data_IF_256996872046
#
_entry.id   IF_256996872046
#
_cell.length_a   1.000
_cell.length_b   1.000
_cell.length_c   1.000
_cell.angle_alpha   90.00
_cell.angle_beta   90.00
_cell.angle_gamma   90.00
#
_symmetry.space_group_name_H-M   'P 1'
#
loop_
_entity.id
_entity.type
_entity.pdbx_description
1 polymer ?
#
# COMPACT_ATOMS: atom_id res chain seq x y z
N UNK A 1 -0.89 8.61 2.75
CA UNK A 1 0.59 8.89 2.22
C UNK A 1 0.50 8.85 0.59
N UNK A 2 1.74 9.31 0.09
CA UNK A 2 2.12 10.11 -1.22
C UNK A 2 3.61 10.11 -1.10
N UNK A 3 3.46 9.80 -2.75
CA UNK A 3 5.13 9.36 -2.71
C UNK A 3 5.23 9.85 -4.01
N UNK A 4 6.26 10.62 -4.29
CA UNK A 4 6.78 11.27 -5.42
C UNK A 4 7.97 10.81 -6.21
N UNK A 5 7.50 10.24 -7.39
CA UNK A 5 8.68 9.75 -8.15
C UNK A 5 9.69 10.27 -8.86
N UNK A 6 9.71 11.56 -8.77
CA UNK A 6 10.47 12.95 -9.40
C UNK A 6 9.73 12.99 -10.58
N UNK A 7 9.38 11.87 -11.46
CA UNK A 7 9.04 11.97 -13.10
C UNK A 7 8.03 11.26 -13.24
N UNK A 8 7.11 11.60 -14.51
CA UNK A 8 6.27 10.62 -15.13
C UNK A 8 7.21 9.38 -15.16
N UNK A 9 6.56 8.30 -14.80
CA UNK A 9 6.96 7.03 -14.86
C UNK A 9 6.11 5.81 -15.35
N UNK A 10 5.99 4.97 -16.67
CA UNK A 10 4.70 3.80 -16.35
C UNK A 10 5.01 3.07 -14.98
N UNK A 11 3.70 2.77 -14.40
CA UNK A 11 3.11 2.01 -12.93
C UNK A 11 2.43 0.90 -13.34
N UNK A 12 2.78 -0.06 -12.83
CA UNK A 12 1.73 -1.60 -12.96
C UNK A 12 1.54 -1.86 -11.55
N UNK A 13 2.17 -1.91 -10.76
CA UNK A 13 2.28 -2.49 -9.59
C UNK A 13 2.85 -1.69 -8.16
N UNK A 14 2.52 -1.99 -7.40
CA UNK A 14 2.79 -1.06 -5.63
C UNK A 14 2.95 -2.90 -5.03
N UNK A 15 4.38 -2.59 -4.42
CA UNK A 15 4.62 -3.82 -2.82
C UNK A 15 4.39 -3.12 -1.56
N UNK A 16 3.15 -3.80 -0.79
CA UNK A 16 3.62 -3.04 0.45
C UNK A 16 4.14 -4.40 1.64
N UNK A 17 5.28 -3.54 2.10
CA UNK A 17 5.54 -5.01 3.18
C UNK A 17 5.29 -4.48 4.47
N UNK A 18 4.55 -5.58 4.77
CA UNK A 18 4.13 -5.59 6.45
C UNK A 18 5.30 -4.86 7.09
N UNK A 19 4.88 -4.86 8.32
CA UNK A 19 6.28 -4.49 9.61
C UNK A 19 6.21 -5.90 10.48
N UNK A 20 7.30 -6.17 10.51
CA UNK A 20 7.91 -7.72 10.98
C UNK A 20 8.11 -7.85 12.34
N UNK A 21 8.66 -6.47 12.99
CA UNK A 21 9.47 -6.33 14.43
C UNK A 21 8.57 -6.45 15.64
N UNK A 22 7.21 -6.08 15.71
CA UNK A 22 6.49 -6.30 16.41
C UNK A 22 5.01 -7.04 16.12
N UNK A 23 4.45 -8.02 16.74
CA UNK A 23 3.21 -8.47 16.18
C UNK A 23 2.45 -7.87 16.41
N UNK A 24 1.18 -7.94 16.01
CA UNK A 24 -0.63 -6.83 16.26
C UNK A 24 -0.83 -7.69 17.30
N UNK A 25 -1.80 -6.75 18.20
CA UNK A 25 -2.33 -7.19 19.39
C UNK A 25 -3.19 -8.32 18.99
N UNK A 26 -2.86 -9.48 19.70
CA UNK A 26 -3.99 -10.51 19.67
C UNK A 26 -3.18 -11.90 18.25
N UNK A 27 -1.60 -11.13 18.02
CA UNK A 27 -1.17 -12.01 16.70
C UNK A 27 -1.35 -11.27 15.75
N UNK A 28 -0.64 -11.42 14.33
CA UNK A 28 -0.24 -10.99 12.92
C UNK A 28 0.00 -10.17 12.92
N UNK A 29 -0.32 -9.08 11.99
CA UNK A 29 1.11 -8.03 11.37
C UNK A 29 -0.02 -6.84 12.30
N UNK A 30 0.66 -6.00 12.72
CA UNK A 30 0.34 -4.85 13.38
C UNK A 30 0.01 -3.65 11.87
N UNK A 31 -1.34 -2.72 12.03
CA UNK A 31 -1.39 -1.37 11.37
C UNK A 31 -1.13 -1.78 9.69
N UNK A 32 -1.24 -2.73 9.42
CA UNK A 32 -1.38 -3.37 7.84
C UNK A 32 -3.05 -2.60 7.32
N UNK A 33 -2.59 -2.00 5.86
CA UNK A 33 -3.79 -1.49 6.32
C UNK A 33 -5.22 -2.64 5.58
N UNK A 34 -6.11 -2.61 6.09
CA UNK A 34 -7.15 -3.63 5.84
C UNK A 34 -8.09 -3.29 4.19
N UNK A 35 -8.80 -1.85 4.50
CA UNK A 35 -9.35 -1.03 3.38
C UNK A 35 -8.95 -0.10 3.42
N UNK A 36 -8.08 0.47 1.60
CA UNK A 36 -7.67 1.29 1.37
C UNK A 36 -7.52 1.28 -0.25
N UNK A 37 -7.06 2.11 -1.05
CA UNK A 37 -7.24 2.45 -1.83
C UNK A 37 -5.57 3.33 -2.72
N UNK A 38 -5.26 2.21 -4.05
CA UNK A 38 -4.09 3.12 -4.75
C UNK A 38 -4.45 3.91 -5.40
N UNK A 39 -3.49 5.32 -5.93
CA UNK A 39 -4.41 6.24 -6.39
C UNK A 39 -2.68 7.00 -7.37
N UNK A 40 -2.91 7.03 -8.12
CA UNK A 40 -1.92 8.12 -9.20
C UNK A 40 -2.63 9.15 -10.02
N UNK A 41 -1.33 9.80 -9.86
CA UNK A 41 -1.10 11.28 -10.18
C UNK A 41 -0.50 11.73 -11.12
N UNK A 42 -0.45 12.33 -12.61
CA UNK A 42 0.92 12.50 -13.47
C UNK A 42 1.19 13.83 -13.24
N UNK A 43 2.27 14.29 -13.61
CA UNK A 43 2.90 15.93 -13.17
C UNK A 43 1.64 16.94 -13.91
N UNK A 44 1.72 18.18 -13.18
CA UNK A 44 0.58 19.16 -13.35
C UNK A 44 -0.92 18.68 -13.51
N UNK A 45 -1.07 17.36 -13.47
CA UNK A 45 -2.53 17.42 -12.72
C UNK A 45 -2.81 17.49 -11.73
N UNK A 46 -4.37 17.57 -11.73
CA UNK A 46 -4.84 18.39 -9.97
C UNK A 46 -5.50 17.47 -9.80
N UNK A 47 -5.51 16.09 -9.86
CA UNK A 47 -6.60 15.13 -9.33
C UNK A 47 -6.10 14.19 -9.14
N UNK A 48 -6.53 12.89 -8.56
CA UNK A 48 -6.05 11.56 -8.06
C UNK A 48 -7.16 10.45 -8.56
N UNK A 49 -6.40 9.62 -9.59
CA UNK A 49 -7.20 8.66 -9.73
C UNK A 49 -7.02 7.59 -8.97
N UNK A 50 -8.50 6.41 -8.78
CA UNK A 50 -8.12 5.63 -8.22
C UNK A 50 -7.60 4.10 -9.28
N UNK A 51 -6.90 3.37 -8.82
CA UNK A 51 -6.22 2.67 -10.27
C UNK A 51 -6.36 0.89 -9.34
N UNK A 52 -6.48 1.26 -8.11
CA UNK A 52 -7.13 0.00 -7.68
C UNK A 52 -7.68 0.45 -6.06
N UNK A 53 -8.38 -0.43 -5.70
CA UNK A 53 -9.42 -0.46 -4.36
C UNK A 53 -9.57 -1.68 -3.84
N UNK A 54 -9.20 -1.84 -2.59
CA UNK A 54 -8.50 -3.17 -1.56
C UNK A 54 -9.34 -3.30 -0.53
N UNK A 55 -10.53 -4.19 -0.37
CA UNK A 55 -11.31 -4.36 0.98
C UNK A 55 -10.97 -5.35 1.90
N UNK A 56 -11.10 -5.12 3.07
CA UNK A 56 -11.00 -6.65 3.26
C UNK A 56 -10.02 -7.59 3.31
N UNK A 57 -8.74 -6.74 3.30
CA UNK A 57 -7.37 -7.07 3.02
C UNK A 57 -7.10 -8.59 4.32
N UNK A 58 -6.68 -9.60 4.25
CA UNK A 58 -6.50 -10.77 4.99
C UNK A 58 -5.02 -9.96 5.78
N UNK A 59 -4.93 -10.44 6.65
CA UNK A 59 -3.46 -10.22 7.49
C UNK A 59 -2.54 -10.69 6.46
N UNK A 60 -1.35 -10.15 6.74
CA UNK A 60 -0.10 -10.53 5.50
C UNK A 60 0.65 -12.10 5.96
N UNK A 61 0.39 -12.05 7.01
CA UNK A 61 1.51 -13.06 8.28
C UNK A 61 3.06 -12.66 7.89
N UNK A 62 3.24 -11.62 7.78
CA UNK A 62 4.64 -10.26 7.76
C UNK A 62 5.22 -10.74 6.17
N UNK A 63 4.57 -10.99 5.24
CA UNK A 63 4.66 -11.28 3.81
C UNK A 63 4.31 -10.33 2.74
N UNK A 64 5.39 -9.92 2.07
CA UNK A 64 5.05 -8.58 1.28
C UNK A 64 3.50 -9.48 -0.01
N UNK A 65 2.72 -7.95 0.20
CA UNK A 65 1.31 -8.29 -0.69
C UNK A 65 1.91 -7.33 -2.03
N UNK A 66 1.57 -8.02 -3.09
CA UNK A 66 1.58 -7.10 -4.31
C UNK A 66 0.30 -6.87 -4.54
N UNK A 67 0.05 -5.51 -5.37
CA UNK A 67 -0.91 -4.85 -5.44
C UNK A 67 -0.49 -4.99 -7.38
N UNK A 68 -1.29 -5.16 -7.89
CA UNK A 68 -1.31 -4.93 -9.56
C UNK A 68 -2.42 -4.41 -10.17
N UNK A 69 -2.50 -3.90 -11.11
CA UNK A 69 -3.67 -2.98 -12.10
C UNK A 69 -3.04 -2.45 -13.51
N UNK A 70 -4.07 -1.90 -14.07
CA UNK A 70 -3.28 -1.34 -15.46
C UNK A 70 -2.32 -0.45 -15.55
N UNK A 71 -1.61 -0.76 -16.33
CA UNK A 71 -0.35 0.50 -16.51
C UNK A 71 -1.29 1.80 -16.99
N UNK A 72 -0.36 2.74 -15.97
CA UNK A 72 -0.59 4.11 -15.84
C UNK A 72 0.76 4.84 -16.13
N UNK A 73 1.07 5.52 -16.91
CA UNK A 73 1.56 6.86 -16.61
C UNK A 73 1.51 7.81 -15.34
N UNK A 74 2.29 7.92 -14.55
CA UNK A 74 2.17 8.67 -13.00
C UNK A 74 3.27 9.05 -12.71
N UNK A 75 3.58 10.39 -12.06
CA UNK A 75 4.40 10.79 -10.96
C UNK A 75 4.38 10.28 -9.74
N UNK A 76 2.93 10.76 -9.12
CA UNK A 76 2.79 10.57 -7.52
C UNK A 76 1.82 9.13 -7.33
N UNK A 77 2.22 8.37 -6.53
CA UNK A 77 1.78 7.15 -5.94
C UNK A 77 0.92 7.50 -4.56
N UNK A 78 -0.56 7.49 -4.30
CA UNK A 78 -1.18 7.78 -3.28
C UNK A 78 -1.57 6.59 -2.43
N UNK A 79 -0.96 6.00 -1.39
CA UNK A 79 -2.07 5.17 -0.67
C UNK A 79 -2.76 5.37 0.56
N UNK A 80 -4.11 5.60 -0.11
CA UNK A 80 -5.14 6.18 1.04
C UNK A 80 -5.70 5.05 1.71
N UNK A 81 -5.56 4.49 2.79
CA UNK A 81 -6.26 4.06 4.10
C UNK A 81 -7.12 4.38 4.36
N UNK A 82 -8.15 3.64 4.53
CA UNK A 82 -9.34 4.18 5.44
C UNK A 82 -10.00 3.56 6.59
N UNK A 83 -9.65 2.38 6.72
CA UNK A 83 -9.47 0.79 7.94
C UNK A 83 -8.14 0.46 7.76
N UNK A 84 -7.64 0.68 8.63
CA UNK A 84 -6.27 -0.14 9.73
C UNK A 84 -6.88 -1.64 10.20
N UNK A 85 -5.19 -2.05 10.25
CA UNK A 85 -5.39 -3.51 10.89
C UNK A 85 -5.50 -3.33 12.53
N UNK A 86 -5.42 -4.37 13.46
CA UNK A 86 -4.91 -4.09 14.81
C UNK A 86 -3.95 -3.70 15.15
N UNK A 87 -3.71 -2.72 16.21
CA UNK A 87 -2.62 -2.04 16.54
C UNK A 87 -1.64 -2.67 16.92
N UNK A 88 -0.11 -2.23 17.19
CA UNK A 88 1.17 -3.03 17.50
C UNK A 88 0.31 -3.77 19.30
N UNK A 89 1.11 -4.77 19.39
CA UNK A 89 1.20 -5.45 20.84
C UNK A 89 1.26 -4.37 22.08
N UNK A 90 2.66 -3.68 21.72
CA UNK A 90 3.14 -2.97 22.59
C UNK A 90 2.65 -1.47 22.67
N UNK A 91 1.45 -1.11 21.73
CA UNK A 91 0.91 0.52 21.46
C UNK A 91 -0.35 0.18 20.63
N UNK A 92 -1.17 -0.69 21.78
CA UNK A 92 -2.24 -1.03 21.78
C UNK A 92 -3.09 0.30 21.11
N UNK A 93 -3.11 1.02 21.94
CA UNK A 93 -4.12 2.29 21.91
C UNK A 93 -3.87 3.29 20.72
N UNK A 94 -3.24 3.09 19.81
CA UNK A 94 -2.45 3.71 18.86
C UNK A 94 -3.22 3.21 17.23
N UNK A 95 -3.97 3.82 16.54
CA UNK A 95 -4.26 3.63 14.96
C UNK A 95 -3.27 4.06 14.29
N UNK A 96 -1.78 2.73 13.78
CA UNK A 96 -1.12 3.89 12.65
C UNK A 96 -1.18 3.02 11.83
N UNK A 97 -0.89 3.36 10.39
CA UNK A 97 -0.36 2.61 9.42
C UNK A 97 1.07 2.07 9.23
N UNK A 98 1.06 1.07 9.13
CA UNK A 98 2.81 0.75 9.67
C UNK A 98 3.19 -0.58 8.55
N UNK A 99 4.14 -0.04 7.98
CA UNK A 99 4.81 -0.62 7.01
C UNK A 99 6.40 -0.45 7.15
N UNK A 100 7.34 -2.08 6.97
CA UNK A 100 8.62 -1.61 6.85
C UNK A 100 9.26 -0.81 5.70
N UNK A 101 8.17 -1.30 4.21
CA UNK A 101 8.79 -0.39 3.31
C UNK A 101 7.53 -0.73 2.37
N UNK A 102 6.94 0.38 1.02
CA UNK A 102 6.57 0.63 0.03
C UNK A 102 7.45 0.76 -1.00
N UNK A 103 7.39 -0.03 -2.04
CA UNK A 103 7.34 -0.51 -3.40
C UNK A 103 7.02 -0.32 -4.75
N UNK A 104 7.44 1.16 -5.74
CA UNK A 104 6.67 1.04 -6.34
C UNK A 104 7.43 0.67 -8.03
N UNK A 105 7.67 -0.52 -8.16
CA UNK A 105 8.04 -0.93 -9.72
C UNK A 105 8.00 -0.06 -10.91
N UNK A 106 8.80 0.59 -11.60
CA UNK A 106 8.65 0.47 -13.23
C UNK A 106 7.75 -0.94 -13.59
N UNK A 107 6.88 -0.40 -15.27
CA UNK A 107 6.12 -1.99 -15.67
C UNK A 107 6.96 -2.59 -16.30
N UNK A 108 6.51 -3.69 -15.77
CA UNK A 108 6.95 -5.00 -16.27
C UNK A 108 6.37 -6.06 -15.03
N UNK A 109 5.95 -5.47 -14.09
CA UNK A 109 4.98 -6.39 -12.72
C UNK A 109 4.23 -7.42 -13.36
N UNK A 110 4.71 -8.89 -13.41
CA UNK A 110 3.54 -9.87 -13.33
C UNK A 110 2.74 -9.76 -12.41
N UNK A 111 1.85 -9.68 -11.63
CA UNK A 111 1.00 -10.07 -10.57
C UNK A 111 -0.22 -11.35 -10.77
N UNK A 112 0.31 -12.19 -10.84
CA UNK A 112 -0.55 -13.60 -10.67
C UNK A 112 -1.50 -13.84 -9.34
N UNK A 113 -1.54 -13.19 -8.56
CA UNK A 113 -1.99 -13.37 -7.22
C UNK A 113 -2.72 -11.94 -6.79
N UNK A 114 -3.76 -11.66 -5.90
CA UNK A 114 -4.02 -10.40 -5.01
C UNK A 114 -4.32 -11.32 -3.70
#
# INVERSE_FOLDING_TARGET
MEIDLGTDTDLDAVRLFPRTDTPASGGGTAGFPVDFTLQVRADGATSYSTVRTVTAQPDPDGRVQTYGFRTTTARYLRLQATKLGSPASDETTKYRLQLAEITVPTAATTVTSN
#
